data_IF_486565335998
#
_entry.id   IF_486565335998
#
_cell.length_a   1.000
_cell.length_b   1.000
_cell.length_c   1.000
_cell.angle_alpha   90.00
_cell.angle_beta   90.00
_cell.angle_gamma   90.00
#
_symmetry.space_group_name_H-M   'P 1'
#
loop_
_entity.id
_entity.type
_entity.pdbx_description
1 polymer ?
#
# COMPACT_ATOMS: atom_id res chain seq x y z
N UNK A 1 -31.55 27.66 -3.85
CA UNK A 1 -31.06 26.59 -2.95
C UNK A 1 -30.98 24.91 -3.26
N UNK A 2 -29.85 24.29 -3.99
CA UNK A 2 -29.12 24.30 -3.59
C UNK A 2 -28.37 22.97 -3.18
N UNK A 3 -27.47 22.07 -4.14
CA UNK A 3 -27.52 20.81 -4.39
C UNK A 3 -26.40 20.07 -3.38
N UNK A 4 -26.39 18.78 -2.94
CA UNK A 4 -26.01 17.54 -2.84
C UNK A 4 -24.40 18.27 -1.88
N UNK A 5 -24.55 18.06 -0.40
CA UNK A 5 -22.97 17.84 0.24
C UNK A 5 -23.54 16.27 1.64
N UNK A 6 -23.04 14.99 1.28
CA UNK A 6 -22.85 14.32 2.72
C UNK A 6 -22.40 13.27 1.94
N UNK A 7 -21.04 13.22 0.50
CA UNK A 7 -20.09 12.33 0.77
C UNK A 7 -19.15 12.10 1.91
N UNK A 8 -19.11 10.78 1.94
CA UNK A 8 -18.83 9.96 3.04
C UNK A 8 -16.43 10.36 3.22
N UNK A 9 -16.28 10.21 3.93
CA UNK A 9 -14.71 10.84 3.77
C UNK A 9 -13.93 9.29 3.62
N UNK A 10 -14.20 9.03 2.03
CA UNK A 10 -13.51 8.04 0.94
C UNK A 10 -12.37 8.52 0.06
N UNK A 11 -12.70 10.18 0.14
CA UNK A 11 -11.43 10.71 -1.49
C UNK A 11 -10.30 11.51 -0.55
N UNK A 12 -9.72 10.90 0.02
CA UNK A 12 -8.21 11.04 0.22
C UNK A 12 -7.30 10.62 -0.69
N UNK A 13 -7.68 10.65 -2.35
CA UNK A 13 -7.08 9.87 -3.30
C UNK A 13 -6.76 11.51 -4.09
N UNK A 14 -5.49 10.92 -4.45
CA UNK A 14 -5.11 12.31 -5.25
C UNK A 14 -4.49 13.52 -5.05
N UNK A 15 -3.26 13.01 -3.93
CA UNK A 15 -2.07 14.51 -3.66
C UNK A 15 -0.68 13.45 -3.51
N UNK A 16 -0.77 12.84 -4.87
CA UNK A 16 0.68 12.26 -4.48
C UNK A 16 1.51 11.43 -5.90
N UNK A 17 1.15 11.65 -7.18
CA UNK A 17 1.32 10.87 -8.21
C UNK A 17 1.86 11.79 -9.24
N UNK A 18 2.55 12.39 -8.83
CA UNK A 18 3.34 13.28 -10.15
C UNK A 18 4.11 12.14 -11.01
N UNK A 19 4.12 12.60 -12.41
CA UNK A 19 4.71 12.10 -13.38
C UNK A 19 6.51 11.75 -13.66
N UNK A 20 6.99 12.25 -12.41
CA UNK A 20 8.33 12.49 -11.97
C UNK A 20 8.87 12.19 -10.31
N UNK A 21 8.23 11.34 -10.28
CA UNK A 21 8.74 10.76 -8.98
C UNK A 21 9.29 9.30 -9.29
N UNK A 22 10.71 9.76 -9.59
CA UNK A 22 12.00 9.10 -8.94
C UNK A 22 12.21 8.28 -7.81
N UNK A 23 10.97 8.62 -7.00
CA UNK A 23 11.00 7.66 -5.49
C UNK A 23 10.36 6.48 -6.51
N UNK A 24 10.88 5.65 -6.40
CA UNK A 24 11.59 4.19 -6.65
C UNK A 24 10.49 3.59 -5.45
N UNK A 25 9.24 3.30 -5.20
CA UNK A 25 8.52 2.81 -4.53
C UNK A 25 9.22 1.40 -4.87
N UNK A 26 10.41 0.87 -3.70
CA UNK A 26 11.53 -0.08 -4.14
C UNK A 26 11.30 -1.41 -4.96
N UNK A 27 10.31 -1.70 -4.34
CA UNK A 27 9.22 -2.86 -4.59
C UNK A 27 8.27 -2.99 -5.00
N UNK A 28 6.99 -1.72 -5.38
CA UNK A 28 5.71 -1.42 -5.73
C UNK A 28 5.32 -1.56 -4.24
N UNK A 29 5.53 -1.53 -3.10
CA UNK A 29 4.55 -0.88 -2.25
C UNK A 29 4.44 -0.02 -1.94
N UNK A 30 2.93 0.62 -1.31
CA UNK A 30 3.20 1.66 -0.99
C UNK A 30 3.46 2.09 1.00
N UNK A 31 4.88 2.54 1.32
CA UNK A 31 4.76 2.23 2.94
C UNK A 31 4.04 3.10 3.75
N UNK A 32 3.86 4.15 3.37
CA UNK A 32 2.50 4.78 3.80
C UNK A 32 0.98 4.78 3.72
N UNK A 33 0.90 3.20 3.22
CA UNK A 33 -0.69 2.53 3.26
C UNK A 33 -0.97 2.30 4.68
N UNK A 34 -2.33 2.45 4.66
CA UNK A 34 -3.02 2.01 6.15
C UNK A 34 -2.39 0.50 6.41
N UNK A 35 -2.31 0.36 7.88
CA UNK A 35 -2.30 -1.30 8.32
C UNK A 35 -2.82 -2.13 7.42
N UNK A 36 -4.48 -2.08 7.37
CA UNK A 36 -5.46 -2.73 6.86
C UNK A 36 -5.08 -3.19 4.77
N UNK A 37 -4.60 -2.30 4.55
CA UNK A 37 -3.89 -1.89 2.94
C UNK A 37 -3.06 -3.00 2.82
N UNK A 38 -2.24 -2.75 3.63
CA UNK A 38 -0.98 -3.59 3.92
C UNK A 38 -1.40 -5.00 4.34
N UNK A 39 -1.94 -5.88 4.97
CA UNK A 39 -2.11 -6.83 5.33
C UNK A 39 -3.35 -7.71 4.07
N UNK A 40 -3.93 -6.90 3.41
CA UNK A 40 -4.79 -7.21 2.51
C UNK A 40 -3.68 -7.45 1.10
N UNK A 41 -2.63 -6.32 0.79
CA UNK A 41 -1.82 -6.81 -0.04
C UNK A 41 -0.41 -8.02 0.34
N UNK A 42 -0.23 -8.67 1.57
CA UNK A 42 0.72 -8.98 2.07
C UNK A 42 -0.60 -10.53 1.86
N UNK A 43 -1.69 -10.36 2.14
CA UNK A 43 -2.61 -11.61 2.00
C UNK A 43 -2.33 -12.36 0.81
N UNK A 44 -2.78 -10.96 -0.10
CA UNK A 44 -2.81 -11.67 -1.63
C UNK A 44 -1.13 -12.29 -2.34
N UNK A 45 -0.25 -11.89 -1.83
CA UNK A 45 1.68 -11.99 -1.89
C UNK A 45 1.46 -13.60 -0.61
N UNK A 46 0.70 -14.09 -0.35
CA UNK A 46 0.86 -15.45 0.87
C UNK A 46 1.89 -15.04 1.67
N UNK A 47 1.98 -13.62 2.27
CA UNK A 47 2.96 -13.56 3.51
C UNK A 47 2.79 -14.73 4.94
N UNK A 48 3.02 -15.39 5.14
CA UNK A 48 2.61 -15.91 6.36
C UNK A 48 3.70 -14.95 7.62
N UNK A 49 2.33 -14.99 8.79
CA UNK A 49 2.73 -14.42 10.22
C UNK A 49 2.26 -13.06 9.92
N UNK A 50 1.27 -12.80 8.67
CA UNK A 50 1.06 -11.28 8.32
C UNK A 50 0.49 -10.59 9.37
N UNK A 51 -0.03 -11.50 10.19
CA UNK A 51 -1.46 -11.12 11.28
C UNK A 51 -0.57 -10.54 12.68
N UNK A 52 0.38 -11.01 12.67
CA UNK A 52 1.32 -10.69 14.19
C UNK A 52 2.16 -9.14 13.41
N UNK A 53 2.79 -9.00 12.26
CA UNK A 53 3.43 -7.83 11.93
C UNK A 53 2.47 -6.67 12.30
N UNK A 54 3.14 -5.64 12.44
CA UNK A 54 3.57 -4.13 12.77
C UNK A 54 3.50 -3.71 10.94
N UNK A 55 2.98 -2.33 10.88
CA UNK A 55 2.90 -1.91 9.58
C UNK A 55 4.20 -1.54 8.60
N UNK A 56 5.31 -1.26 9.53
CA UNK A 56 6.83 -1.70 8.61
C UNK A 56 7.30 -3.20 8.94
N UNK A 57 6.84 -3.94 9.49
CA UNK A 57 7.18 -5.17 9.26
C UNK A 57 6.59 -5.80 7.87
N UNK A 58 5.08 -5.28 7.66
CA UNK A 58 4.26 -5.84 6.67
C UNK A 58 5.10 -5.15 4.99
N UNK A 59 5.28 -3.77 5.36
CA UNK A 59 6.00 -3.15 4.15
C UNK A 59 7.25 -4.27 3.97
N UNK A 60 7.80 -4.55 4.96
CA UNK A 60 9.38 -5.35 4.59
C UNK A 60 8.73 -6.68 3.83
N UNK A 61 7.80 -7.28 4.30
CA UNK A 61 7.75 -8.50 3.86
C UNK A 61 7.21 -8.90 2.04
N UNK A 62 6.76 -7.70 1.93
CA UNK A 62 6.41 -7.08 1.09
C UNK A 62 7.35 -7.20 0.11
N UNK A 63 7.96 -6.17 -0.05
CA UNK A 63 8.92 -5.71 -0.11
C UNK A 63 9.96 -7.31 -0.84
N UNK A 64 10.66 -7.73 -0.03
CA UNK A 64 11.37 -8.55 0.12
C UNK A 64 10.72 -9.78 -0.99
N UNK A 65 9.29 -10.26 -0.67
CA UNK A 65 8.42 -10.98 -1.69
C UNK A 65 8.61 -10.45 -3.34
N UNK A 66 8.49 -9.31 -3.52
CA UNK A 66 7.90 -8.61 -4.51
C UNK A 66 9.51 -8.17 -5.50
N UNK A 67 10.85 -8.27 -4.82
CA UNK A 67 12.01 -8.92 -5.23
C UNK A 67 12.16 -9.80 -5.29
N UNK A 68 12.02 -11.07 -4.60
CA UNK A 68 12.15 -12.57 -5.05
C UNK A 68 11.10 -12.61 -6.16
N UNK A 69 10.15 -12.06 -6.71
CA UNK A 69 9.56 -12.49 -7.92
C UNK A 69 10.11 -11.85 -9.31
N UNK A 70 10.86 -10.53 -9.04
CA UNK A 70 11.15 -9.93 -9.91
C UNK A 70 12.42 -10.22 -10.34
N UNK A 71 12.83 -10.96 -9.27
CA UNK A 71 14.56 -11.21 -9.43
C UNK A 71 14.46 -12.92 -10.36
N UNK A 72 13.22 -13.49 -11.00
CA UNK A 72 13.42 -14.51 -12.34
C UNK A 72 13.04 -14.49 -13.43
#
# INVERSE_FOLDING_TARGET
MGAQEEEGPSDELAKGGGPRNTGRSAEGVDANASKRHLLDVARRLDVHGRSTMTKSELVDAIKKHNRRVRGK
#
